data_IF_403701063417
#
_entry.id   IF_403701063417
#
_cell.length_a   1.000
_cell.length_b   1.000
_cell.length_c   1.000
_cell.angle_alpha   90.00
_cell.angle_beta   90.00
_cell.angle_gamma   90.00
#
_symmetry.space_group_name_H-M   'P 1'
#
loop_
_entity.id
_entity.type
_entity.pdbx_description
1 polymer ?
#
# COMPACT_ATOMS: atom_id res chain seq x y z
N UNK A 1 4.68 -3.72 13.22
CA UNK A 1 3.82 -2.52 12.84
C UNK A 1 3.82 -1.53 12.10
N UNK A 2 5.00 -0.69 12.81
CA UNK A 2 5.68 0.74 12.00
C UNK A 2 5.95 0.23 10.38
N UNK A 3 6.44 -1.23 10.09
CA UNK A 3 6.59 -0.82 8.82
C UNK A 3 5.24 -1.02 7.67
N UNK A 4 4.25 -2.06 8.00
CA UNK A 4 2.71 -1.69 7.21
C UNK A 4 2.40 0.08 7.70
N UNK A 5 2.67 0.13 8.61
CA UNK A 5 1.70 2.25 8.93
C UNK A 5 2.64 2.81 7.51
N UNK A 6 3.52 2.68 7.22
CA UNK A 6 4.81 3.05 6.16
C UNK A 6 4.28 2.78 5.15
N UNK A 7 3.84 1.39 4.78
CA UNK A 7 3.35 1.40 3.85
C UNK A 7 1.92 1.83 3.03
N UNK A 8 0.93 2.22 4.00
CA UNK A 8 -0.33 2.93 4.41
C UNK A 8 -0.30 4.52 3.45
N UNK A 9 1.09 5.24 4.49
CA UNK A 9 1.50 6.45 4.25
C UNK A 9 2.01 7.06 2.40
N UNK A 10 2.99 5.44 2.53
CA UNK A 10 3.40 5.73 0.70
C UNK A 10 2.12 5.63 -0.35
N UNK A 11 1.25 4.54 0.17
CA UNK A 11 0.28 4.30 -0.36
C UNK A 11 -1.17 5.33 -1.13
N UNK A 12 -1.08 5.88 0.10
CA UNK A 12 -2.16 7.37 -0.25
C UNK A 12 -1.52 8.75 -0.94
N UNK A 13 0.03 8.84 -0.61
CA UNK A 13 0.53 9.84 -1.21
C UNK A 13 -0.32 10.41 -2.67
N UNK A 14 -0.76 9.16 -3.94
CA UNK A 14 -0.83 9.63 -4.98
C UNK A 14 -2.11 9.85 -5.12
N UNK A 15 -3.38 10.31 -4.02
CA UNK A 15 -4.45 10.59 -3.69
C UNK A 15 -4.68 11.94 -4.05
N UNK A 16 -5.03 13.10 -4.91
CA UNK A 16 -5.04 14.15 -5.61
C UNK A 16 -5.82 14.65 -4.37
N UNK A 17 -6.59 14.67 -3.78
CA UNK A 17 -6.89 15.48 -3.00
C UNK A 17 -6.09 15.54 -1.27
N UNK A 18 -6.35 16.86 -1.00
CA UNK A 18 -5.14 16.64 0.14
C UNK A 18 -5.76 16.31 1.69
N UNK A 19 -7.48 16.94 1.13
CA UNK A 19 -8.12 16.58 2.13
C UNK A 19 -8.51 14.85 2.49
N UNK A 20 -9.04 14.44 1.41
CA UNK A 20 -9.52 12.88 1.47
C UNK A 20 -8.17 11.97 1.68
N UNK A 21 -6.74 12.06 1.29
CA UNK A 21 -5.67 11.60 1.75
C UNK A 21 -5.68 12.09 3.18
N UNK A 22 -5.65 12.91 3.67
CA UNK A 22 -5.57 12.95 5.40
C UNK A 22 -6.68 12.02 5.87
N UNK A 23 -8.00 12.16 5.09
CA UNK A 23 -9.14 11.66 6.50
C UNK A 23 -8.89 9.85 5.77
N UNK A 24 -8.35 9.24 4.99
CA UNK A 24 -7.40 8.21 4.75
C UNK A 24 -6.65 7.60 5.73
N UNK A 25 -5.67 8.71 5.68
CA UNK A 25 -4.45 8.33 6.66
C UNK A 25 -4.83 8.21 7.95
N UNK A 26 -5.87 9.23 8.78
CA UNK A 26 -6.74 9.11 10.28
C UNK A 26 -7.33 8.03 10.29
N UNK A 27 -8.14 7.20 9.47
CA UNK A 27 -8.89 5.92 9.27
C UNK A 27 -7.71 4.89 9.53
N UNK A 28 -6.65 4.74 8.77
CA UNK A 28 -5.56 3.66 8.29
C UNK A 28 -4.70 3.75 10.07
N UNK A 29 -4.63 4.97 10.73
CA UNK A 29 -4.12 5.27 12.19
C UNK A 29 -4.92 5.07 13.68
N UNK A 30 -6.75 4.64 13.20
CA UNK A 30 -7.55 4.73 13.80
C UNK A 30 -7.33 3.10 13.96
N UNK A 31 -7.24 2.33 13.30
CA UNK A 31 -7.23 0.73 13.18
C UNK A 31 -5.68 0.23 13.86
N UNK A 32 -4.40 1.33 13.78
CA UNK A 32 -3.47 0.88 14.71
C UNK A 32 -3.79 1.48 16.02
N UNK A 33 -4.43 2.44 16.41
CA UNK A 33 -4.49 2.71 18.07
C UNK A 33 -5.49 1.65 18.67
N UNK A 34 -6.79 1.03 17.81
CA UNK A 34 -7.42 0.35 18.41
C UNK A 34 -6.51 -0.84 18.89
N UNK A 35 -5.87 -1.06 18.14
CA UNK A 35 -4.79 -2.25 18.17
C UNK A 35 -3.51 -2.35 19.32
N UNK A 36 -3.34 -0.99 19.54
CA UNK A 36 -2.56 -0.78 20.37
C UNK A 36 -2.01 -1.57 22.05
N UNK A 37 -3.09 -2.01 22.35
CA UNK A 37 -3.15 -2.82 23.87
C UNK A 37 -3.68 -3.89 23.37
N UNK A 38 -3.62 -4.72 22.40
CA UNK A 38 -4.53 -6.00 21.74
C UNK A 38 -2.97 -6.60 21.93
N UNK A 39 -3.07 -7.78 23.20
CA UNK A 39 -2.03 -8.61 23.23
C UNK A 39 -2.02 -10.35 22.98
N UNK A 40 -3.38 -10.80 22.10
CA UNK A 40 -3.48 -11.50 21.29
C UNK A 40 -2.81 -11.82 20.22
N UNK A 41 -1.50 -12.51 19.76
CA UNK A 41 -0.83 -12.59 18.89
C UNK A 41 -1.67 -13.45 17.63
N UNK A 42 -2.96 -14.10 17.98
CA UNK A 42 -3.62 -14.47 16.71
C UNK A 42 -4.10 -13.14 15.98
N UNK A 43 -5.14 -12.48 16.93
CA UNK A 43 -6.01 -11.55 16.34
C UNK A 43 -4.95 -10.33 15.60
N UNK A 44 -3.94 -9.76 16.05
CA UNK A 44 -2.54 -9.23 15.26
C UNK A 44 -2.35 -9.43 14.18
N UNK A 45 -2.47 -11.14 14.21
CA UNK A 45 -1.69 -11.23 12.52
C UNK A 45 -3.11 -11.41 11.87
N UNK A 46 -4.26 -11.35 12.44
CA UNK A 46 -5.09 -11.72 11.43
C UNK A 46 -5.77 -9.88 10.60
N UNK A 47 -5.70 -9.37 11.82
CA UNK A 47 -5.78 -7.39 11.34
C UNK A 47 -5.01 -7.26 10.58
N UNK A 48 -3.26 -7.09 10.95
CA UNK A 48 -2.17 -7.16 9.86
C UNK A 48 -2.79 -8.19 8.31
N UNK A 49 -3.10 -8.90 8.48
CA UNK A 49 -3.10 -9.62 7.36
C UNK A 49 -4.97 -9.04 6.38
N UNK A 50 -5.98 -8.45 7.24
CA UNK A 50 -6.53 -7.89 6.88
C UNK A 50 -6.26 -6.45 6.13
N UNK A 51 -5.27 -5.81 6.84
CA UNK A 51 -4.72 -4.29 6.87
C UNK A 51 -4.15 -4.43 5.38
N UNK A 52 -3.30 -5.27 5.71
CA UNK A 52 -2.46 -5.20 4.27
C UNK A 52 -3.51 -5.79 2.88
N UNK A 53 -4.30 -6.77 2.64
CA UNK A 53 -5.14 -6.73 1.89
C UNK A 53 -6.04 -5.55 1.71
N UNK A 54 -6.49 -5.06 2.43
CA UNK A 54 -6.98 -3.23 2.56
C UNK A 54 -6.71 -2.23 1.50
N UNK A 55 -4.91 -2.18 1.93
CA UNK A 55 -4.10 -1.51 1.44
C UNK A 55 -4.00 -1.88 -0.28
N UNK A 56 -3.92 -3.42 -0.74
CA UNK A 56 -3.90 -4.20 -1.69
C UNK A 56 -4.86 -3.53 -2.98
N UNK A 57 -6.51 -3.27 -2.10
CA UNK A 57 -7.28 -2.96 -2.79
C UNK A 57 -7.59 -1.63 -3.33
N UNK A 58 -6.95 -0.77 -2.22
CA UNK A 58 -6.58 1.01 -2.51
C UNK A 58 -5.94 0.94 -3.49
N UNK A 59 -4.65 -0.01 -4.06
CA UNK A 59 -3.69 0.73 -5.00
C UNK A 59 -3.86 0.64 -6.31
N UNK A 60 -4.56 -0.33 -6.61
CA UNK A 60 -5.82 -0.15 -7.94
C UNK A 60 -6.25 1.12 -8.45
N UNK A 61 -7.12 1.37 -7.64
CA UNK A 61 -8.09 2.22 -7.89
C UNK A 61 -7.41 3.57 -7.69
N UNK A 62 -5.95 3.53 -7.23
CA UNK A 62 -5.60 5.37 -6.93
C UNK A 62 -4.36 5.19 -8.10
N UNK A 63 -4.40 4.39 -9.52
CA UNK A 63 -3.68 4.51 -10.48
C UNK A 63 -1.84 4.95 -9.89
N UNK A 64 -1.96 3.79 -9.05
CA UNK A 64 -0.48 3.58 -8.12
C UNK A 64 0.73 2.59 -9.57
N UNK A 65 0.84 3.20 -10.60
CA UNK A 65 1.87 2.29 -11.21
C UNK A 65 3.19 2.57 -10.79
N UNK A 66 3.60 3.51 -10.01
CA UNK A 66 5.03 3.50 -9.21
C UNK A 66 5.25 2.88 -7.73
N UNK A 67 4.54 2.07 -7.47
CA UNK A 67 4.70 1.07 -5.96
C UNK A 67 4.54 0.02 -6.32
N UNK A 68 5.37 -0.79 -7.15
CA UNK A 68 6.06 -2.01 -7.26
C UNK A 68 6.27 -2.58 -5.78
N UNK A 69 5.21 -3.08 -5.11
CA UNK A 69 5.62 -3.47 -3.35
C UNK A 69 6.86 -4.20 -3.60
N UNK A 70 7.81 -4.06 -2.82
CA UNK A 70 9.12 -4.38 -2.74
C UNK A 70 8.98 -5.17 -1.51
N UNK A 71 8.83 -6.42 -1.99
CA UNK A 71 8.52 -7.81 -1.92
C UNK A 71 8.37 -9.23 -2.81
N UNK A 72 9.56 -9.17 -3.62
CA UNK A 72 9.67 -10.38 -4.26
C UNK A 72 8.52 -11.22 -5.33
N UNK A 73 8.73 -9.99 -6.34
CA UNK A 73 8.07 -10.73 -7.73
C UNK A 73 8.01 -9.66 -8.41
N UNK A 74 8.65 -9.34 -9.84
CA UNK A 74 7.93 -8.74 -10.86
C UNK A 74 7.52 -7.62 -10.62
N UNK A 75 8.23 -6.60 -10.41
CA UNK A 75 8.12 -4.75 -10.95
C UNK A 75 8.08 -4.97 -12.67
N UNK A 76 6.79 -4.61 -12.95
CA UNK A 76 6.56 -4.11 -14.46
C UNK A 76 7.62 -3.50 -15.00
N UNK A 77 8.61 -4.30 -15.60
CA UNK A 77 9.46 -3.81 -16.78
C UNK A 77 9.10 -3.16 -17.88
N UNK A 78 8.72 -1.91 -17.45
CA UNK A 78 7.88 -1.17 -18.90
C UNK A 78 9.68 -1.19 -19.63
N UNK A 79 9.87 -2.66 -20.27
CA UNK A 79 11.10 -2.76 -21.09
C UNK A 79 10.37 -1.88 -21.87
N UNK A 80 11.38 -0.94 -22.55
CA UNK A 80 11.48 -0.18 -23.75
C UNK A 80 11.13 -0.50 -25.06
N UNK A 81 9.97 -1.01 -26.01
CA UNK A 81 10.34 -1.32 -27.58
C UNK A 81 11.25 -0.89 -27.81
N UNK A 82 12.60 -0.96 -28.07
CA UNK A 82 14.21 -0.86 -28.94
C UNK A 82 13.56 -1.08 -30.19
N UNK A 83 12.91 -0.66 -31.25
CA UNK A 83 12.85 -0.47 -32.33
C UNK A 83 14.04 -1.43 -33.19
N UNK A 84 14.17 -2.24 -33.69
CA UNK A 84 14.87 -3.09 -34.54
C UNK A 84 14.67 -2.80 -36.10
N UNK A 85 15.14 -1.66 -36.65
CA UNK A 85 15.13 -1.66 -38.03
C UNK A 85 16.06 -2.46 -38.51
N UNK A 86 15.67 -3.37 -39.62
CA UNK A 86 16.92 -4.24 -39.69
C UNK A 86 16.64 -3.32 -41.32
N UNK A 87 18.23 -2.91 -41.96
CA UNK A 87 18.71 -2.92 -42.95
C UNK A 87 19.07 -3.85 -43.94
#
# INVERSE_FOLDING_TARGET
>A
MIQSYRKAVRATRPLPDSKTRRETLDFLRADFERLKNEHDLTKLRSNLSHFNKLLKQMTPSLNLTGLTVDQGGGGAKLVGQAKRHPF
#
